data_IF_406746392303
#
_entry.id   IF_406746392303
#
_cell.length_a   1.000
_cell.length_b   1.000
_cell.length_c   1.000
_cell.angle_alpha   90.00
_cell.angle_beta   90.00
_cell.angle_gamma   90.00
#
_symmetry.space_group_name_H-M   'P 1'
#
loop_
_entity.id
_entity.type
_entity.pdbx_description
1 polymer ?
#
# COMPACT_ATOMS: atom_id res chain seq x y z
N UNK A 1 11.53 20.61 -2.91
CA UNK A 1 11.77 20.60 -1.39
C UNK A 1 11.30 19.15 -1.37
N UNK A 2 12.68 18.28 -0.57
CA UNK A 2 12.45 16.90 -0.79
C UNK A 2 11.05 16.65 0.37
N UNK A 3 9.74 15.97 0.17
CA UNK A 3 9.02 15.50 0.77
C UNK A 3 9.35 14.73 2.07
N UNK A 4 9.38 14.90 3.41
CA UNK A 4 9.36 13.45 4.04
C UNK A 4 8.06 12.42 4.30
N UNK A 5 8.58 11.74 4.58
CA UNK A 5 7.46 10.76 4.98
C UNK A 5 7.66 10.55 6.46
N UNK A 6 6.75 11.13 7.21
CA UNK A 6 6.53 10.76 8.64
C UNK A 6 6.05 9.43 8.73
N UNK A 7 6.63 8.41 9.67
CA UNK A 7 6.20 7.15 10.33
C UNK A 7 6.12 6.93 11.91
N UNK A 8 5.24 7.57 12.18
CA UNK A 8 4.79 7.58 13.78
C UNK A 8 4.20 5.96 14.31
N UNK A 9 3.38 5.65 13.54
CA UNK A 9 2.23 4.56 14.32
C UNK A 9 3.06 3.24 12.85
N UNK A 10 3.32 2.51 14.16
CA UNK A 10 4.11 0.93 13.63
C UNK A 10 2.91 0.10 12.57
N UNK A 11 2.03 0.12 12.10
CA UNK A 11 1.21 -0.38 11.25
C UNK A 11 1.65 0.54 9.90
N UNK A 12 2.09 1.19 9.41
CA UNK A 12 2.10 2.52 8.74
C UNK A 12 3.77 1.78 7.84
N UNK A 13 4.21 0.80 8.50
CA UNK A 13 5.53 0.36 8.08
C UNK A 13 5.12 -1.03 7.18
N UNK A 14 3.72 -1.37 7.22
CA UNK A 14 3.01 -2.50 6.38
C UNK A 14 3.28 -1.97 4.65
N UNK A 15 2.88 -0.41 4.62
CA UNK A 15 2.73 -0.40 2.97
C UNK A 15 4.02 0.32 2.70
N UNK A 16 5.06 0.20 3.41
CA UNK A 16 6.72 0.48 2.72
C UNK A 16 7.29 -0.79 2.64
N UNK A 17 6.70 -1.69 3.54
CA UNK A 17 7.50 -2.87 3.63
C UNK A 17 7.26 -3.90 2.38
N UNK A 18 6.08 -3.70 1.82
CA UNK A 18 4.83 -3.64 0.87
C UNK A 18 5.44 -3.43 -0.30
N UNK A 19 5.67 -2.56 -0.24
CA UNK A 19 6.25 -1.72 -1.39
C UNK A 19 7.41 -1.88 -2.48
N UNK A 20 8.56 -2.90 -1.73
CA UNK A 20 9.48 -3.48 -1.50
C UNK A 20 9.37 -5.07 -1.73
N UNK A 21 8.63 -5.80 -1.93
CA UNK A 21 8.61 -7.33 -1.35
C UNK A 21 8.76 -7.88 -2.71
N UNK A 22 8.51 -7.48 -3.81
CA UNK A 22 9.26 -8.14 -4.57
C UNK A 22 10.18 -7.59 -5.97
N UNK A 23 10.87 -8.43 -6.56
CA UNK A 23 12.20 -7.97 -7.26
C UNK A 23 11.32 -6.74 -8.40
N UNK A 24 10.67 -7.00 -9.33
CA UNK A 24 9.59 -5.72 -9.83
C UNK A 24 8.92 -4.62 -8.83
N UNK A 25 8.66 -4.96 -7.73
CA UNK A 25 8.27 -3.10 -7.48
C UNK A 25 9.25 -2.76 -6.84
N UNK A 26 10.44 -3.52 -6.53
CA UNK A 26 11.55 -2.56 -6.06
C UNK A 26 11.92 -1.96 -6.97
N UNK A 27 12.52 -2.56 -8.25
CA UNK A 27 12.68 -2.18 -9.07
C UNK A 27 12.10 -1.08 -9.64
N UNK A 28 10.76 -1.17 -9.81
CA UNK A 28 9.91 0.00 -10.24
C UNK A 28 9.77 1.09 -9.57
N UNK A 29 9.82 0.91 -8.38
CA UNK A 29 9.94 1.92 -7.11
C UNK A 29 11.56 2.97 -7.41
N UNK A 30 12.43 1.94 -7.14
CA UNK A 30 13.73 2.76 -7.65
C UNK A 30 13.55 3.64 -8.89
N UNK A 31 13.42 3.21 -9.86
CA UNK A 31 13.05 4.23 -11.16
C UNK A 31 12.24 5.03 -11.10
N UNK A 32 10.99 5.04 -10.78
CA UNK A 32 10.24 6.54 -10.19
C UNK A 32 10.46 7.23 -9.33
N UNK A 33 11.79 6.86 -7.88
CA UNK A 33 12.37 7.64 -7.58
C UNK A 33 13.07 8.69 -7.96
N UNK A 34 13.88 8.07 -9.12
CA UNK A 34 14.66 9.09 -9.52
C UNK A 34 14.51 9.99 -10.85
N UNK A 35 13.42 9.61 -11.56
CA UNK A 35 12.85 10.37 -12.53
C UNK A 35 11.20 10.13 -12.94
N UNK A 36 10.62 10.59 -13.57
CA UNK A 36 9.23 10.64 -13.32
C UNK A 36 9.08 9.62 -15.08
N UNK A 37 8.62 8.20 -14.64
CA UNK A 37 8.17 7.51 -15.85
C UNK A 37 6.33 7.64 -16.15
N UNK A 38 6.26 7.18 -17.38
CA UNK A 38 4.81 6.77 -18.11
C UNK A 38 4.49 5.14 -17.50
N UNK A 39 3.43 5.20 -17.04
CA UNK A 39 2.84 3.66 -17.24
C UNK A 39 3.48 2.86 -18.02
N UNK A 40 3.32 3.02 -19.32
CA UNK A 40 3.87 2.49 -20.80
C UNK A 40 5.59 2.41 -20.50
N UNK A 41 6.10 3.16 -20.51
CA UNK A 41 7.57 3.02 -20.00
C UNK A 41 7.72 1.71 -18.71
N UNK A 42 6.54 1.87 -17.86
CA UNK A 42 6.66 0.67 -16.64
C UNK A 42 6.33 -0.55 -17.47
N UNK A 43 5.67 -0.72 -18.14
CA UNK A 43 4.88 -2.02 -18.59
C UNK A 43 5.90 -2.27 -20.22
N UNK A 44 6.74 -1.54 -20.44
CA UNK A 44 7.39 -2.36 -21.32
C UNK A 44 8.52 -3.03 -20.80
N UNK A 45 9.21 -2.61 -19.92
CA UNK A 45 9.88 -2.87 -19.19
C UNK A 45 10.04 -4.30 -18.11
N UNK A 46 8.99 -3.91 -17.56
CA UNK A 46 8.81 -4.84 -16.30
C UNK A 46 7.34 -5.55 -15.89
N UNK A 47 6.68 -5.23 -17.61
CA UNK A 47 5.13 -5.93 -17.80
C UNK A 47 3.85 -5.78 -16.81
N UNK A 48 2.91 -6.83 -17.00
CA UNK A 48 1.75 -6.31 -16.17
C UNK A 48 2.04 -5.92 -14.61
N UNK A 49 3.02 -6.93 -14.04
CA UNK A 49 3.76 -6.89 -12.39
C UNK A 49 3.99 -5.10 -12.67
N UNK A 50 4.85 -4.68 -13.41
CA UNK A 50 4.95 -3.24 -12.96
C UNK A 50 3.88 -2.43 -13.08
N UNK A 51 2.86 -2.32 -13.76
CA UNK A 51 1.64 -1.87 -13.35
C UNK A 51 0.43 -2.03 -12.60
N UNK A 52 1.18 -3.31 -11.76
CA UNK A 52 0.31 -3.38 -10.49
C UNK A 52 0.72 -2.73 -9.48
N UNK A 53 3.04 -2.80 -9.78
CA UNK A 53 3.05 -2.04 -8.87
C UNK A 53 2.88 -0.40 -8.66
N UNK A 54 2.76 0.08 -9.99
CA UNK A 54 2.14 1.51 -9.53
C UNK A 54 0.85 1.57 -9.52
N UNK A 55 -0.02 0.63 -9.24
CA UNK A 55 -1.46 1.02 -8.85
C UNK A 55 -1.27 0.80 -7.03
N UNK A 56 -0.22 -0.18 -6.73
CA UNK A 56 -0.23 -0.24 -5.70
C UNK A 56 0.51 1.10 -4.58
N UNK A 57 1.73 1.62 -5.29
CA UNK A 57 2.23 3.25 -4.82
C UNK A 57 1.55 4.31 -4.69
N UNK A 58 0.20 4.14 -5.84
CA UNK A 58 -0.69 5.46 -6.18
C UNK A 58 -1.27 5.22 -4.89
N UNK A 59 -2.53 4.14 -4.70
CA UNK A 59 -3.04 3.33 -3.68
C UNK A 59 -2.81 3.66 -2.43
N UNK A 60 -1.21 3.51 -1.89
CA UNK A 60 -0.27 3.73 -0.59
C UNK A 60 0.29 5.06 -0.47
N UNK A 61 -0.23 6.22 -1.65
CA UNK A 61 0.27 7.87 -1.82
C UNK A 61 2.09 7.66 -1.50
N UNK A 62 2.61 6.84 -2.16
CA UNK A 62 4.12 6.31 -2.49
C UNK A 62 4.40 7.12 -3.79
N UNK A 63 3.52 7.45 -4.64
CA UNK A 63 4.07 7.98 -5.98
C UNK A 63 3.18 9.01 -6.35
N UNK A 64 3.46 10.09 -6.89
CA UNK A 64 2.55 11.27 -7.12
C UNK A 64 2.20 11.21 -8.24
N UNK A 65 1.47 11.58 -9.18
CA UNK A 65 1.37 11.64 -10.88
C UNK A 65 0.69 12.50 -11.83
N UNK A 66 1.43 12.97 -12.79
CA UNK A 66 0.87 13.87 -13.97
C UNK A 66 0.41 13.46 -15.11
N UNK A 67 0.47 14.23 -15.75
CA UNK A 67 -0.31 14.44 -17.33
C UNK A 67 1.04 14.47 -18.09
N UNK A 68 1.45 14.03 -18.96
CA UNK A 68 2.63 14.43 -19.81
C UNK A 68 2.01 14.14 -21.45
N UNK A 69 2.43 14.80 -22.39
CA UNK A 69 2.54 14.40 -23.62
C UNK A 69 3.81 13.91 -24.30
N UNK A 70 2.57 12.69 -24.65
CA UNK A 70 4.44 11.12 -25.47
C UNK A 70 4.68 11.94 -26.70
N UNK A 71 5.75 11.36 -27.36
CA UNK A 71 5.64 11.72 -28.43
C UNK A 71 4.93 11.41 -29.49
N UNK A 72 3.81 10.56 -29.14
CA UNK A 72 2.64 10.21 -30.22
C UNK A 72 1.35 11.29 -30.05
N UNK A 73 1.57 12.31 -29.43
CA UNK A 73 0.52 13.47 -29.14
C UNK A 73 -0.64 13.27 -28.00
N UNK A 74 0.15 11.89 -27.88
CA UNK A 74 -1.35 11.57 -26.68
C UNK A 74 -0.93 11.77 -25.47
N UNK A 75 -2.18 12.12 -24.27
CA UNK A 75 -1.60 12.09 -22.95
C UNK A 75 -1.08 11.09 -22.06
N UNK A 76 0.13 11.00 -21.77
CA UNK A 76 -0.16 9.60 -21.03
C UNK A 76 0.24 10.05 -19.35
N UNK A 77 -0.14 9.08 -18.56
CA UNK A 77 -0.15 9.37 -16.84
C UNK A 77 1.40 9.04 -16.98
N UNK A 78 2.36 10.05 -15.94
CA UNK A 78 2.98 9.33 -15.39
C UNK A 78 3.68 9.42 -13.87
N UNK A 79 4.52 8.96 -13.28
CA UNK A 79 4.77 8.95 -11.55
C UNK A 79 5.84 9.19 -11.51
N UNK A 80 6.78 9.43 -9.93
CA UNK A 80 7.32 9.84 -9.62
C UNK A 80 7.12 9.61 -8.15
N UNK A 81 7.82 9.17 -7.46
CA UNK A 81 8.14 8.97 -5.90
C UNK A 81 7.29 10.46 -5.17
N UNK A 82 6.76 10.35 -4.64
CA UNK A 82 5.94 11.17 -3.57
C UNK A 82 6.59 12.16 -1.99
N UNK A 83 7.91 11.30 -2.09
CA UNK A 83 8.71 11.35 -0.81
C UNK A 83 10.32 11.06 -1.18
N UNK A 84 11.24 11.98 -0.80
CA UNK A 84 12.83 11.74 -0.94
C UNK A 84 13.08 11.15 0.16
N UNK A 85 12.60 11.12 1.69
CA UNK A 85 13.18 10.60 2.20
C UNK A 85 11.72 9.82 3.47
N UNK A 86 11.91 9.30 4.20
CA UNK A 86 11.24 8.75 5.10
C UNK A 86 12.29 8.50 6.52
N UNK A 87 11.35 9.52 7.75
CA UNK A 87 11.51 9.28 8.96
C UNK A 87 10.08 8.66 9.86
N UNK A 88 11.21 7.44 10.54
CA UNK A 88 10.50 6.47 11.18
C UNK A 88 10.88 6.86 12.77
N UNK A 89 9.97 7.31 13.35
CA UNK A 89 10.18 7.07 14.73
C UNK A 89 9.07 6.68 15.97
N UNK A 90 8.72 5.33 15.71
CA UNK A 90 8.11 4.83 16.35
C UNK A 90 8.33 4.01 17.60
N UNK A 91 7.74 3.53 18.80
CA UNK A 91 8.06 2.81 20.01
C UNK A 91 6.62 2.15 19.71
N UNK A 92 6.98 0.94 20.41
CA UNK A 92 5.37 -0.32 20.80
C UNK A 92 6.16 -1.45 21.27
N UNK A 93 5.49 -2.02 22.23
CA UNK A 93 5.59 -3.44 22.53
C UNK A 93 5.78 -4.49 21.43
N UNK A 94 6.58 -5.55 22.10
CA UNK A 94 7.25 -6.77 21.17
C UNK A 94 5.93 -7.40 20.80
N UNK A 95 4.92 -7.84 21.19
CA UNK A 95 4.00 -8.08 20.55
C UNK A 95 3.15 -7.12 19.21
N UNK A 96 2.91 -6.27 19.65
CA UNK A 96 2.39 -5.56 18.55
C UNK A 96 3.51 -5.09 17.68
N UNK A 97 4.46 -4.79 17.39
CA UNK A 97 5.57 -4.95 16.12
C UNK A 97 5.68 -6.43 15.57
N UNK A 98 5.72 -7.91 16.54
CA UNK A 98 5.40 -8.95 16.33
C UNK A 98 4.29 -8.48 14.57
N UNK A 99 3.22 -8.69 15.33
CA UNK A 99 2.07 -8.86 14.34
C UNK A 99 2.38 -7.98 13.10
N UNK A 100 2.80 -6.86 13.36
CA UNK A 100 2.81 -5.88 11.82
C UNK A 100 4.14 -6.96 11.19
N UNK A 101 5.22 -6.86 11.39
CA UNK A 101 6.05 -7.62 10.76
C UNK A 101 5.43 -9.32 10.28
N UNK A 102 4.77 -9.90 11.14
CA UNK A 102 4.15 -11.20 10.38
C UNK A 102 3.14 -10.63 9.53
N UNK A 103 2.19 -9.97 8.97
CA UNK A 103 1.26 -9.40 8.26
C UNK A 103 2.25 -8.74 7.31
N UNK A 104 3.06 -7.80 7.39
CA UNK A 104 4.25 -7.35 6.41
C UNK A 104 5.13 -8.48 5.41
N UNK A 105 5.33 -9.49 5.99
CA UNK A 105 6.15 -10.70 5.29
C UNK A 105 5.51 -12.50 5.41
N UNK A 106 3.85 -12.13 5.85
CA UNK A 106 3.05 -13.61 5.34
C UNK A 106 2.79 -13.82 3.50
N UNK A 107 3.17 -14.58 3.41
CA UNK A 107 2.49 -15.40 1.85
C UNK A 107 1.67 -14.90 1.37
N UNK A 108 1.16 -14.09 -0.05
CA UNK A 108 -0.17 -14.15 -0.52
C UNK A 108 -1.61 -15.03 -0.17
N UNK A 109 -1.09 -16.37 -0.42
CA UNK A 109 -2.33 -17.28 -0.32
C UNK A 109 -3.31 -17.20 1.10
N UNK A 110 -2.43 -17.16 2.36
CA UNK A 110 -3.06 -17.24 3.61
C UNK A 110 -3.47 -15.72 3.82
N UNK A 111 -2.79 -14.52 3.02
CA UNK A 111 -3.64 -13.19 3.55
C UNK A 111 -4.74 -12.97 2.66
N UNK A 112 -4.72 -13.48 1.39
CA UNK A 112 -5.67 -13.21 0.51
C UNK A 112 -6.97 -14.00 1.31
N UNK A 113 -6.94 -15.23 2.13
CA UNK A 113 -7.78 -15.68 2.53
C UNK A 113 -8.59 -15.03 3.41
N UNK A 114 -7.44 -14.05 4.56
CA UNK A 114 -7.85 -13.06 5.59
C UNK A 114 -8.51 -11.96 4.99
N UNK A 115 -7.72 -11.24 3.66
CA UNK A 115 -8.06 -10.18 3.31
C UNK A 115 -9.31 -10.32 2.48
N UNK A 116 -10.07 -11.19 1.97
CA UNK A 116 -11.83 -11.83 1.38
C UNK A 116 -12.25 -11.39 2.70
N UNK A 117 -12.39 -12.64 4.06
CA UNK A 117 -12.89 -12.52 4.82
C UNK A 117 -13.20 -11.09 5.46
N UNK A 118 -12.14 -10.09 5.59
CA UNK A 118 -12.76 -8.93 6.05
C UNK A 118 -13.21 -8.06 4.78
N UNK A 119 -13.31 -8.20 3.77
CA UNK A 119 -14.05 -7.77 3.06
C UNK A 119 -15.15 -7.55 2.73
N UNK A 120 -15.34 -8.86 3.16
CA UNK A 120 -16.78 -9.42 3.01
C UNK A 120 -17.81 -9.20 4.45
N UNK A 121 -17.32 -9.12 5.42
CA UNK A 121 -17.41 -8.61 6.60
C UNK A 121 -17.81 -6.96 6.88
N UNK A 122 -16.80 -6.33 6.11
CA UNK A 122 -17.13 -4.52 5.68
C UNK A 122 -18.48 -4.32 4.33
N UNK A 123 -18.49 -5.16 4.04
CA UNK A 123 -19.93 -5.32 2.79
C UNK A 123 -19.15 -3.32 2.22
N UNK A 124 -20.53 -2.91 1.57
CA UNK A 124 -20.76 -1.56 0.52
C UNK A 124 -20.67 -0.55 1.45
N UNK A 125 -21.17 -0.29 2.85
CA UNK A 125 -21.38 0.43 3.77
C UNK A 125 -20.32 0.91 4.80
N UNK A 126 -18.95 -0.19 4.81
CA UNK A 126 -18.62 -0.14 5.66
C UNK A 126 -18.59 -0.68 6.75
N UNK A 127 -17.64 -1.31 7.74
CA UNK A 127 -17.99 -1.79 9.14
C UNK A 127 -16.69 -0.86 10.26
N UNK A 128 -17.33 -0.95 11.22
CA UNK A 128 -16.47 -0.39 12.82
C UNK A 128 -15.50 -1.28 13.00
N UNK A 129 -14.28 -0.40 12.83
CA UNK A 129 -13.10 -1.57 12.87
C UNK A 129 -13.44 -2.71 14.71
N UNK A 130 -13.63 -1.88 15.36
CA UNK A 130 -14.01 -2.88 16.93
C UNK A 130 -14.59 -3.92 16.42
N UNK A 131 -15.87 -3.90 15.99
CA UNK A 131 -16.47 -5.03 15.24
C UNK A 131 -16.11 -6.60 14.28
N UNK A 132 -14.94 -6.02 13.54
CA UNK A 132 -14.28 -6.36 12.63
C UNK A 132 -13.29 -7.08 13.49
N UNK A 133 -12.39 -6.79 14.25
CA UNK A 133 -11.59 -7.35 15.45
C UNK A 133 -12.08 -8.40 16.57
N UNK A 134 -12.87 -7.97 16.89
CA UNK A 134 -13.83 -9.07 17.75
C UNK A 134 -14.66 -10.16 17.17
N UNK A 135 -15.14 -9.72 15.68
CA UNK A 135 -15.33 -11.21 14.79
C UNK A 135 -14.55 -11.81 14.68
N UNK A 136 -13.09 -11.53 14.51
CA UNK A 136 -11.96 -11.88 13.85
C UNK A 136 -11.19 -12.57 15.28
N UNK A 137 -11.44 -12.44 15.82
CA UNK A 137 -10.82 -12.43 17.64
C UNK A 137 -8.91 -11.81 17.43
N UNK A 138 -9.24 -10.92 16.89
CA UNK A 138 -7.48 -10.11 16.26
C UNK A 138 -7.61 -9.15 17.30
N UNK A 139 -6.34 -8.43 17.76
CA UNK A 139 -5.93 -7.17 18.17
C UNK A 139 -5.87 -6.19 17.05
N UNK A 140 -6.68 -5.10 17.66
CA UNK A 140 -6.33 -4.05 16.75
C UNK A 140 -5.17 -4.10 15.90
N UNK A 141 -3.96 -3.86 16.52
CA UNK A 141 -3.10 -3.72 15.69
C UNK A 141 -2.77 -4.60 14.48
N UNK A 142 -3.04 -5.52 14.87
CA UNK A 142 -3.01 -7.14 13.89
C UNK A 142 -3.98 -6.50 12.49
N UNK A 143 -5.25 -6.49 12.88
CA UNK A 143 -5.88 -5.76 12.67
C UNK A 143 -5.74 -4.72 11.16
N UNK A 144 -5.50 -3.47 11.78
CA UNK A 144 -4.93 -2.37 11.26
C UNK A 144 -3.56 -2.60 10.31
N UNK A 145 -2.85 -3.62 10.62
CA UNK A 145 -1.86 -4.03 9.69
C UNK A 145 -2.28 -5.09 8.64
N UNK A 146 -3.33 -5.73 8.69
CA UNK A 146 -4.28 -6.66 7.44
C UNK A 146 -4.95 -5.56 6.59
N UNK A 147 -5.33 -4.85 7.31
CA UNK A 147 -6.00 -3.23 6.38
C UNK A 147 -4.94 -2.65 5.38
N UNK A 148 -4.11 -2.62 6.36
CA UNK A 148 -2.97 -1.54 5.68
C UNK A 148 -2.64 -2.09 4.24
N UNK A 149 -2.06 -3.47 4.23
CA UNK A 149 -1.54 -4.03 3.56
C UNK A 149 -2.48 -4.64 2.20
N UNK A 150 -3.88 -4.31 2.57
CA UNK A 150 -4.60 -4.58 1.23
C UNK A 150 -5.19 -3.19 0.11
N UNK A 151 -4.66 -3.73 -0.97
CA UNK A 151 -5.06 -3.13 -1.91
C UNK A 151 -6.99 -2.64 -1.97
N UNK A 152 -7.47 -3.36 -1.36
CA UNK A 152 -9.06 -3.11 -1.75
C UNK A 152 -9.52 -2.61 -0.55
N UNK A 153 -9.29 -2.23 0.31
CA UNK A 153 -9.71 -1.79 2.09
C UNK A 153 -9.13 -0.54 2.53
N UNK A 154 -9.84 0.36 2.86
CA UNK A 154 -9.25 1.72 4.16
C UNK A 154 -9.67 2.08 4.93
N UNK A 155 -8.91 2.60 5.80
CA UNK A 155 -9.70 2.82 6.92
C UNK A 155 -9.80 4.19 6.46
N UNK A 156 -11.48 4.97 7.49
CA UNK A 156 -12.06 6.03 7.28
C UNK A 156 -12.22 6.04 8.67
N UNK A 157 -11.66 7.36 9.50
CA UNK A 157 -11.75 7.02 10.57
C UNK A 157 -11.70 5.69 11.58
N UNK A 158 -12.59 5.70 12.19
CA UNK A 158 -12.62 4.31 12.69
C UNK A 158 -13.70 2.99 12.20
N UNK A 159 -13.97 3.39 11.07
CA UNK A 159 -14.67 2.55 10.02
C UNK A 159 -13.36 2.02 9.25
N UNK A 160 -13.52 0.56 8.84
CA UNK A 160 -13.11 -0.47 7.44
C UNK A 160 -13.73 -0.01 6.29
N UNK A 161 -13.50 0.56 5.08
CA UNK A 161 -14.08 0.56 3.97
C UNK A 161 -13.49 -0.08 2.70
N UNK A 162 -14.42 -0.58 1.84
CA UNK A 162 -13.68 -1.08 0.69
C UNK A 162 -13.07 0.21 -0.05
N UNK A 163 -12.09 -0.09 -0.82
CA UNK A 163 -10.85 0.92 -1.42
C UNK A 163 -11.73 1.00 -3.39
N UNK A 164 -12.80 1.88 -3.69
CA UNK A 164 -13.13 1.98 -4.81
C UNK A 164 -12.08 2.66 -5.53
N UNK A 165 -11.52 1.73 -6.68
CA UNK A 165 -11.00 2.73 -7.59
C UNK A 165 -11.19 4.25 -8.51
#
# INVERSE_FOLDING_TARGET
MNRIKVVSEIAELVPILRAVDTDVKRDVFKEVSMDWRTAKQIEEKYGSGGLEALRFFEKMKLVETKWQTSAAASPEKAYHAFYGSFHINATTPVQEISEVLYVAMMAEPPYEKIETKIYDMVGTEGKYAGDVADALQVSQTLLKALVKRSTRLDFRGHRIMRFED
#
